data_IF_937819688890
#
_entry.id   IF_937819688890
#
_cell.length_a   1.000
_cell.length_b   1.000
_cell.length_c   1.000
_cell.angle_alpha   90.00
_cell.angle_beta   90.00
_cell.angle_gamma   90.00
#
_symmetry.space_group_name_H-M   'P 1'
#
loop_
_entity.id
_entity.type
_entity.pdbx_description
1 polymer ?
#
# COMPACT_ATOMS: atom_id res chain seq x y z
N UNK A 1 34.32 8.95 21.83
CA UNK A 1 34.64 8.80 19.57
C UNK A 1 33.04 8.53 19.78
N UNK A 2 32.99 9.10 19.01
CA UNK A 2 31.43 9.37 17.91
C UNK A 2 31.94 8.19 16.89
N UNK A 3 31.27 7.31 16.73
CA UNK A 3 31.22 5.99 16.11
C UNK A 3 30.22 6.66 15.16
N UNK A 4 30.43 6.38 13.97
CA UNK A 4 28.92 6.63 12.54
C UNK A 4 29.27 5.40 12.07
N UNK A 5 27.75 4.68 12.66
CA UNK A 5 27.10 3.02 11.90
C UNK A 5 26.21 3.39 10.47
N UNK A 6 26.75 3.82 9.68
CA UNK A 6 25.55 3.54 8.74
C UNK A 6 25.25 1.99 8.61
N UNK A 7 23.72 2.12 7.76
CA UNK A 7 23.02 0.85 7.85
C UNK A 7 23.64 1.11 5.92
N UNK A 8 23.95 -0.04 5.82
CA UNK A 8 23.67 -0.67 3.89
C UNK A 8 22.64 -1.59 3.52
N UNK A 9 22.51 -1.91 2.75
CA UNK A 9 21.43 -3.06 2.33
C UNK A 9 22.39 -3.54 1.18
N UNK A 10 22.63 -4.80 1.15
CA UNK A 10 22.95 -5.49 -0.47
C UNK A 10 21.95 -6.23 -0.43
N UNK A 11 21.07 -5.63 -2.30
CA UNK A 11 20.38 -6.47 -2.40
C UNK A 11 20.44 -7.42 -3.40
N UNK A 12 19.62 -8.79 -3.11
CA UNK A 12 18.99 -9.37 -4.63
C UNK A 12 18.03 -10.26 -3.41
N UNK A 13 16.73 -9.85 -4.39
CA UNK A 13 15.37 -10.50 -4.68
C UNK A 13 15.17 -11.52 -3.42
N UNK A 14 14.25 -11.25 -2.80
CA UNK A 14 13.31 -11.64 -1.29
C UNK A 14 14.03 -10.93 -0.01
N UNK A 15 13.59 -9.45 0.01
CA UNK A 15 13.24 -9.09 1.45
C UNK A 15 12.26 -9.81 1.88
N UNK A 16 11.62 -11.05 2.24
CA UNK A 16 10.13 -11.55 2.60
C UNK A 16 9.20 -10.17 3.34
N UNK A 17 8.38 -9.86 2.32
CA UNK A 17 7.82 -8.88 3.17
C UNK A 17 7.83 -7.21 3.45
N UNK A 18 8.64 -6.50 2.15
CA UNK A 18 8.72 -5.25 1.42
C UNK A 18 8.33 -4.93 0.45
N UNK A 19 7.65 -5.40 -0.44
CA UNK A 19 6.96 -4.74 -1.82
C UNK A 19 8.47 -4.60 -2.95
N UNK A 20 8.26 -3.57 -3.65
CA UNK A 20 9.06 -3.45 -4.55
C UNK A 20 8.58 -2.41 -5.87
N UNK A 21 9.37 -2.42 -6.85
CA UNK A 21 9.33 -1.44 -8.02
C UNK A 21 8.09 -2.09 -8.74
N UNK A 22 7.60 -2.29 -9.53
CA UNK A 22 7.01 -2.98 -10.06
C UNK A 22 7.25 -3.93 -11.42
N UNK A 23 8.16 -3.39 -12.12
CA UNK A 23 9.07 -4.01 -12.82
C UNK A 23 9.86 -5.03 -12.59
N UNK A 24 10.10 -5.37 -10.73
CA UNK A 24 10.56 -6.65 -10.66
C UNK A 24 9.50 -7.16 -9.58
N UNK A 25 8.42 -6.57 -9.21
CA UNK A 25 7.20 -7.58 -7.95
C UNK A 25 6.37 -8.13 -8.93
N UNK A 26 5.85 -7.05 -10.05
CA UNK A 26 5.08 -7.37 -11.26
C UNK A 26 5.41 -7.50 -12.81
N UNK A 27 6.54 -7.81 -13.01
CA UNK A 27 7.11 -7.81 -14.33
C UNK A 27 6.13 -8.35 -15.48
N UNK A 28 6.84 -7.30 -16.24
CA UNK A 28 5.46 -7.30 -17.74
C UNK A 28 4.58 -6.58 -17.84
N UNK A 29 4.20 -5.94 -16.96
CA UNK A 29 2.76 -4.63 -16.45
C UNK A 29 3.84 -3.70 -17.14
N UNK A 30 2.54 -2.92 -17.88
CA UNK A 30 3.32 -2.02 -18.68
C UNK A 30 2.97 -0.29 -17.34
N UNK A 31 1.69 -0.34 -17.36
CA UNK A 31 1.10 0.64 -16.63
C UNK A 31 1.75 0.31 -14.93
N UNK A 32 2.60 -0.53 -13.80
CA UNK A 32 2.71 -0.32 -12.98
C UNK A 32 4.80 -0.43 -13.07
N UNK A 33 5.08 -0.88 -14.18
CA UNK A 33 6.46 -0.67 -14.22
C UNK A 33 7.61 0.46 -13.29
N UNK A 34 6.94 1.34 -13.19
CA UNK A 34 7.66 2.66 -12.67
C UNK A 34 6.71 2.74 -11.55
N UNK A 35 5.60 1.98 -10.90
CA UNK A 35 5.76 2.36 -9.13
C UNK A 35 5.97 1.51 -8.34
N UNK A 36 5.45 1.79 -7.36
CA UNK A 36 6.18 1.01 -6.31
C UNK A 36 5.04 0.62 -5.55
N UNK A 37 4.94 -0.68 -5.73
CA UNK A 37 3.76 -1.86 -5.03
C UNK A 37 4.35 -2.46 -4.25
N UNK A 38 3.21 -2.22 -2.81
CA UNK A 38 3.54 -2.64 -1.26
C UNK A 38 3.30 -4.18 -1.53
N UNK A 39 4.03 -4.87 -0.80
CA UNK A 39 4.01 -6.35 0.24
C UNK A 39 4.11 -6.83 1.16
N UNK A 40 3.41 -6.55 2.16
CA UNK A 40 3.56 -6.29 3.06
C UNK A 40 2.54 -7.72 3.93
N UNK A 41 3.00 -8.97 4.82
CA UNK A 41 2.15 -9.88 5.24
C UNK A 41 1.35 -9.61 6.28
N UNK A 42 0.44 -10.01 7.09
CA UNK A 42 -0.23 -9.92 7.83
C UNK A 42 0.54 -9.94 9.18
N UNK A 43 1.59 -10.92 9.51
CA UNK A 43 2.45 -11.31 9.94
C UNK A 43 1.75 -12.06 11.64
N UNK A 44 0.68 -12.68 11.04
CA UNK A 44 0.13 -13.23 12.39
C UNK A 44 -0.88 -12.53 12.87
N UNK A 45 -1.17 -11.65 12.35
CA UNK A 45 -2.05 -10.56 12.95
C UNK A 45 -3.34 -11.36 11.81
N UNK A 46 -4.62 -11.87 12.80
CA UNK A 46 -5.66 -12.15 12.00
C UNK A 46 -7.23 -10.83 11.94
N UNK A 47 -6.84 -9.67 13.11
CA UNK A 47 -7.66 -8.78 13.18
C UNK A 47 -7.10 -7.68 13.82
N UNK A 48 -7.70 -6.21 13.32
CA UNK A 48 -7.31 -4.87 13.76
C UNK A 48 -8.64 -4.38 13.81
N UNK A 49 -8.12 -3.54 15.21
CA UNK A 49 -8.82 -2.87 15.99
C UNK A 49 -9.12 -1.09 15.77
N UNK A 50 -10.00 -0.13 14.83
CA UNK A 50 -9.17 1.10 14.33
C UNK A 50 -11.19 1.67 14.26
N UNK A 51 -10.80 2.75 15.11
CA UNK A 51 -12.23 3.72 15.43
C UNK A 51 -13.03 3.27 15.80
N UNK A 52 -13.21 2.48 16.77
CA UNK A 52 -14.10 1.26 17.72
C UNK A 52 -14.76 0.48 16.83
N UNK A 53 -14.01 -0.22 15.25
CA UNK A 53 -14.60 -0.99 14.78
C UNK A 53 -12.93 -2.52 14.29
N UNK A 54 -13.54 -3.75 14.68
CA UNK A 54 -12.39 -4.99 14.77
C UNK A 54 -12.76 -5.10 13.08
N UNK A 55 -11.80 -4.90 12.16
CA UNK A 55 -11.78 -5.60 10.97
C UNK A 55 -10.98 -6.91 11.07
N UNK A 56 -11.68 -7.88 10.22
CA UNK A 56 -10.71 -9.21 10.37
C UNK A 56 -9.29 -9.12 8.62
N UNK A 57 -9.07 -9.89 8.88
CA UNK A 57 -7.23 -9.30 7.99
C UNK A 57 -7.41 -10.43 7.51
N UNK A 58 -6.88 -10.86 6.45
CA UNK A 58 -5.87 -11.39 4.92
C UNK A 58 -5.28 -11.57 4.79
N UNK A 59 -4.61 -12.17 3.92
CA UNK A 59 -3.12 -12.70 3.39
C UNK A 59 -3.28 -12.76 2.27
N UNK A 60 -3.38 -12.33 1.16
CA UNK A 60 -3.31 -12.75 -0.50
C UNK A 60 -2.17 -11.98 -1.12
N UNK A 61 -1.36 -12.95 -1.62
CA UNK A 61 -0.11 -12.92 -2.73
C UNK A 61 0.99 -12.40 -1.58
N UNK A 62 0.84 -12.30 -0.36
CA UNK A 62 1.73 -12.05 0.75
C UNK A 62 1.37 -10.29 1.09
N UNK A 63 0.33 -9.89 0.66
CA UNK A 63 -0.61 -8.38 1.11
C UNK A 63 -1.19 -8.60 1.47
N UNK A 64 -1.07 -8.03 3.36
CA UNK A 64 -2.34 -8.16 4.29
C UNK A 64 -3.27 -7.25 3.85
N UNK A 65 -5.01 -7.64 3.76
CA UNK A 65 -6.12 -7.33 3.39
C UNK A 65 -6.84 -6.86 4.96
N UNK A 66 -7.76 -5.47 4.69
CA UNK A 66 -8.61 -5.49 5.72
C UNK A 66 -9.79 -6.59 4.54
N UNK A 67 -10.28 -7.77 5.47
CA UNK A 67 -11.89 -8.08 4.82
C UNK A 67 -13.08 -8.21 5.02
N UNK A 68 -13.21 -6.58 5.85
CA UNK A 68 -14.51 -6.13 5.28
C UNK A 68 -13.93 -4.69 5.26
N UNK A 69 -15.33 -3.96 4.35
CA UNK A 69 -15.21 -2.38 3.82
C UNK A 69 -15.00 -1.30 5.10
N UNK A 70 -14.17 -0.74 5.10
CA UNK A 70 -13.69 0.50 5.93
C UNK A 70 -14.89 1.13 5.88
N UNK A 71 -14.92 1.51 7.60
CA UNK A 71 -16.45 1.84 8.01
C UNK A 71 -16.21 3.28 9.14
N UNK A 72 -14.88 3.71 8.86
CA UNK A 72 -14.30 4.63 9.44
C UNK A 72 -15.13 6.33 9.13
N UNK A 73 -15.64 7.38 10.30
CA UNK A 73 -16.39 8.39 9.93
C UNK A 73 -15.19 9.64 10.18
N UNK A 74 -14.10 9.01 10.66
CA UNK A 74 -12.73 10.11 11.23
C UNK A 74 -11.81 9.57 10.26
N UNK A 75 -10.60 10.62 9.89
CA UNK A 75 -9.60 10.34 9.83
C UNK A 75 -8.37 9.75 10.94
N UNK A 76 -7.22 9.32 10.30
CA UNK A 76 -5.78 8.82 10.90
C UNK A 76 -5.54 9.68 11.91
N UNK A 77 -5.61 11.32 11.89
CA UNK A 77 -4.85 11.81 13.19
C UNK A 77 -6.38 12.59 13.92
N UNK A 78 -7.77 11.72 13.83
CA UNK A 78 -8.69 11.64 14.41
C UNK A 78 -10.08 12.72 14.18
N UNK A 79 -9.34 13.53 13.02
CA UNK A 79 -10.48 14.64 12.06
C UNK A 79 -11.86 14.28 11.88
N UNK A 80 -12.78 14.77 11.87
CA UNK A 80 -14.10 14.32 11.50
C UNK A 80 -13.98 14.36 9.37
N UNK A 81 -14.80 13.41 8.91
CA UNK A 81 -15.07 13.62 7.35
C UNK A 81 -15.94 13.75 7.75
N UNK A 82 -16.20 14.57 6.08
CA UNK A 82 -17.74 15.20 5.96
C UNK A 82 -18.73 14.23 5.73
N UNK A 83 -20.00 14.46 6.42
CA UNK A 83 -20.96 13.32 6.14
C UNK A 83 -22.33 14.34 5.40
N UNK A 84 -22.30 14.51 4.05
CA UNK A 84 -23.35 15.62 3.82
C UNK A 84 -24.82 15.17 4.08
N UNK A 85 -25.02 14.19 4.14
CA UNK A 85 -26.39 13.19 4.15
C UNK A 85 -26.97 13.57 2.94
N UNK A 86 -28.23 13.99 2.64
CA UNK A 86 -29.24 14.21 2.12
C UNK A 86 -28.45 15.54 1.32
N UNK A 87 -27.64 16.21 1.51
CA UNK A 87 -27.58 17.49 0.64
C UNK A 87 -26.11 16.84 -0.33
N UNK A 88 -27.02 16.70 -2.04
CA UNK A 88 -26.90 16.56 -2.82
C UNK A 88 -25.37 17.12 -3.63
N UNK A 89 -25.63 19.10 -3.44
CA UNK A 89 -25.09 19.57 -3.80
C UNK A 89 -23.62 19.37 -2.91
N UNK A 90 -24.05 19.50 -0.91
CA UNK A 90 -22.51 19.62 -0.38
C UNK A 90 -21.47 18.54 -0.67
N UNK A 91 -22.08 17.44 -1.13
CA UNK A 91 -21.11 15.79 -1.97
C UNK A 91 -20.83 16.19 -2.86
N UNK A 92 -21.53 16.74 -3.64
CA UNK A 92 -21.21 16.63 -5.05
C UNK A 92 -19.72 18.23 -5.38
N UNK A 93 -19.63 18.49 -4.37
CA UNK A 93 -18.79 20.03 -4.17
C UNK A 93 -17.47 19.80 -3.34
N UNK A 94 -17.52 18.53 -2.81
CA UNK A 94 -16.97 18.19 -1.62
C UNK A 94 -15.83 17.99 -2.13
N UNK A 95 -14.84 18.90 -2.21
CA UNK A 95 -13.15 18.69 -2.71
C UNK A 95 -12.17 18.40 -1.57
N UNK A 96 -12.62 18.13 -0.01
CA UNK A 96 -12.03 17.71 1.07
C UNK A 96 -12.13 16.57 1.58
N UNK A 97 -12.97 15.87 1.01
CA UNK A 97 -13.33 14.46 1.26
C UNK A 97 -14.48 14.41 1.87
N UNK A 98 -15.80 13.32 1.39
CA UNK A 98 -17.27 13.05 2.34
C UNK A 98 -17.16 11.41 2.36
N UNK A 99 -17.89 11.25 3.31
CA UNK A 99 -18.86 9.64 3.27
C UNK A 99 -20.13 9.75 3.23
N UNK A 100 -20.54 8.15 3.03
CA UNK A 100 -22.13 8.13 3.62
C UNK A 100 -22.08 6.52 3.11
N UNK A 101 -23.18 6.64 4.26
CA UNK A 101 -23.74 4.76 4.44
C UNK A 101 -24.66 4.57 3.18
N UNK A 102 -24.99 3.45 2.42
CA UNK A 102 -26.06 3.24 1.40
C UNK A 102 -27.32 4.18 1.75
N UNK A 103 -27.81 4.70 1.11
CA UNK A 103 -29.12 4.99 1.32
C UNK A 103 -29.34 6.77 2.76
N UNK A 104 -28.03 6.46 2.94
CA UNK A 104 -27.34 7.13 4.61
C UNK A 104 -28.29 6.80 5.78
N UNK A 105 -27.74 5.38 5.35
CA UNK A 105 -28.48 4.48 7.08
C UNK A 105 -27.32 3.65 7.30
N UNK A 106 -26.99 4.00 8.60
CA UNK A 106 -25.89 3.24 8.79
C UNK A 106 -26.40 2.25 9.56
N UNK A 107 -27.70 2.25 10.54
CA UNK A 107 -28.36 1.56 11.01
C UNK A 107 -28.34 -0.42 10.28
N UNK A 108 -29.07 0.06 9.20
CA UNK A 108 -29.38 -1.01 8.47
C UNK A 108 -27.81 -1.62 7.72
N UNK A 109 -27.28 -0.57 6.57
CA UNK A 109 -26.20 -1.05 5.95
C UNK A 109 -24.52 -0.99 6.58
N UNK A 110 -24.24 -0.56 7.48
CA UNK A 110 -22.75 0.25 8.13
C UNK A 110 -22.47 -1.32 8.54
N UNK A 111 -22.90 -2.18 9.31
CA UNK A 111 -22.46 -3.52 9.27
C UNK A 111 -21.74 -4.43 8.42
N UNK A 112 -22.41 -4.79 7.40
CA UNK A 112 -22.44 -5.55 6.70
C UNK A 112 -21.55 -4.72 5.31
N UNK A 113 -21.83 -3.61 4.94
CA UNK A 113 -21.66 -2.84 3.52
C UNK A 113 -19.70 -2.16 3.55
N UNK A 114 -19.72 -1.45 5.46
CA UNK A 114 -19.05 -0.19 5.54
C UNK A 114 -19.80 1.14 5.00
N UNK A 115 -18.79 2.08 4.40
CA UNK A 115 -18.97 3.32 4.33
C UNK A 115 -18.39 3.47 2.94
N UNK A 116 -19.06 4.07 2.30
CA UNK A 116 -18.93 4.52 0.85
C UNK A 116 -18.60 6.09 0.68
N UNK A 117 -16.83 6.45 0.22
CA UNK A 117 -16.18 7.74 0.55
C UNK A 117 -16.11 8.26 -0.90
N UNK A 118 -16.20 9.62 -1.10
CA UNK A 118 -15.58 9.47 -2.35
C UNK A 118 -13.88 9.76 -2.72
N UNK A 119 -13.68 10.18 -3.64
CA UNK A 119 -12.04 9.71 -3.94
C UNK A 119 -11.07 10.93 -2.88
N UNK A 120 -11.38 12.13 -2.68
CA UNK A 120 -11.38 12.99 -1.97
C UNK A 120 -10.96 13.01 -0.83
N UNK A 121 -11.44 12.13 -0.30
CA UNK A 121 -11.39 11.15 1.30
C UNK A 121 -10.30 9.99 1.03
N UNK A 122 -10.20 9.48 0.39
CA UNK A 122 -9.62 8.06 0.00
C UNK A 122 -7.69 9.09 -0.34
N UNK A 123 -7.45 10.10 -1.13
CA UNK A 123 -6.43 10.84 -0.80
C UNK A 123 -6.21 11.48 0.26
N UNK A 124 -6.85 12.51 0.86
CA UNK A 124 -6.64 13.43 2.16
C UNK A 124 -5.49 12.90 3.00
N UNK A 125 -4.77 13.56 2.83
CA UNK A 125 -3.27 13.88 3.33
C UNK A 125 -3.27 13.60 5.47
N UNK A 126 -4.46 13.18 5.98
CA UNK A 126 -4.74 12.88 7.05
C UNK A 126 -4.94 11.46 6.96
N UNK A 127 -5.06 10.78 5.85
CA UNK A 127 -5.33 9.29 5.97
C UNK A 127 -6.66 8.79 5.89
N UNK A 128 -7.07 7.94 5.48
CA UNK A 128 -8.46 6.99 5.60
C UNK A 128 -8.20 5.56 6.42
N UNK A 129 -6.99 5.13 6.27
CA UNK A 129 -6.82 3.84 6.95
C UNK A 129 -5.87 3.80 8.21
N UNK A 130 -5.68 2.82 9.05
CA UNK A 130 -4.63 3.40 10.15
C UNK A 130 -3.51 3.52 9.86
N UNK A 131 -2.77 3.68 11.53
CA UNK A 131 -1.29 4.31 11.18
C UNK A 131 -0.74 2.46 10.31
N UNK A 132 0.56 2.82 9.61
CA UNK A 132 1.24 1.31 9.04
C UNK A 132 -0.30 0.88 8.09
N UNK A 133 -1.15 1.50 7.26
CA UNK A 133 -2.24 1.14 6.42
C UNK A 133 -2.34 1.76 5.77
N UNK A 134 -2.63 1.55 4.31
CA UNK A 134 -3.04 2.50 3.16
C UNK A 134 -3.91 2.35 2.92
N UNK A 135 -4.85 3.07 1.55
CA UNK A 135 -5.81 2.74 0.51
C UNK A 135 -5.20 2.50 -0.51
N UNK A 136 -5.16 0.71 -1.16
CA UNK A 136 -4.21 0.07 -1.94
C UNK A 136 -4.42 1.18 -3.53
N UNK A 137 -3.24 1.28 -4.18
CA UNK A 137 -2.95 1.80 -5.04
C UNK A 137 -3.38 0.50 -6.35
N UNK A 138 -3.65 1.35 -7.83
CA UNK A 138 -4.13 0.39 -8.88
C UNK A 138 -2.98 -0.61 -8.71
N UNK A 139 -1.95 0.06 -9.05
CA UNK A 139 -1.28 -1.64 -8.88
C UNK A 139 -0.49 -2.36 -8.01
N UNK A 140 -1.18 -2.30 -6.63
CA UNK A 140 -1.11 -3.36 -5.49
C UNK A 140 -2.84 -4.23 -5.88
N UNK A 141 -3.90 -3.41 -6.72
CA UNK A 141 -4.96 -4.16 -6.93
C UNK A 141 -4.32 -5.06 -8.34
N UNK A 142 -3.87 -4.53 -9.06
CA UNK A 142 -3.33 -5.75 -9.94
C UNK A 142 -2.18 -6.81 -9.82
N UNK A 143 -1.63 -5.99 -8.93
CA UNK A 143 -0.44 -7.55 -7.83
C UNK A 143 -1.23 -8.52 -7.30
N UNK A 144 -2.99 -7.89 -6.66
CA UNK A 144 -3.94 -8.87 -6.29
C UNK A 144 -4.41 -10.13 -7.12
N UNK A 145 -4.82 -9.18 -8.39
CA UNK A 145 -5.32 -10.05 -9.59
C UNK A 145 -4.47 -11.03 -10.13
N UNK A 146 -3.21 -10.59 -10.44
CA UNK A 146 -2.13 -10.96 -10.55
C UNK A 146 -2.09 -12.80 -9.50
N UNK A 147 -2.05 -12.42 -8.92
CA UNK A 147 -1.53 -13.59 -7.73
C UNK A 147 -2.76 -14.52 -7.43
N UNK A 148 -4.14 -14.06 -8.06
CA UNK A 148 -5.00 -15.12 -8.47
C UNK A 148 -5.67 -15.83 -9.54
N UNK A 149 -4.12 -15.21 -10.17
CA UNK A 149 -4.09 -16.00 -11.55
C UNK A 149 -4.07 -15.19 -13.24
N UNK A 150 -4.58 -14.04 -12.95
CA UNK A 150 -4.93 -12.58 -14.09
C UNK A 150 -3.14 -12.51 -14.50
N UNK A 151 -3.47 -12.75 -16.03
CA UNK A 151 -2.33 -12.58 -16.86
C UNK A 151 -2.05 -11.20 -16.60
N UNK A 152 -0.67 -10.71 -17.03
CA UNK A 152 0.17 -9.09 -17.20
C UNK A 152 -0.67 -8.39 -18.15
N UNK A 153 -1.18 -9.23 -19.28
CA UNK A 153 -1.64 -8.33 -20.18
C UNK A 153 -3.30 -8.42 -20.20
N UNK A 154 -4.11 -9.43 -18.85
CA UNK A 154 -4.91 -8.53 -18.74
C UNK A 154 -5.06 -7.84 -17.78
N UNK A 155 -4.54 -7.80 -16.91
CA UNK A 155 -3.96 -6.86 -15.79
C UNK A 155 -4.03 -5.33 -16.47
N UNK A 156 -3.76 -4.99 -17.46
CA UNK A 156 -3.47 -3.40 -18.21
C UNK A 156 -4.74 -3.11 -19.24
N UNK A 157 -5.80 -4.25 -19.24
CA UNK A 157 -7.12 -3.63 -19.72
C UNK A 157 -8.14 -3.41 -19.03
N UNK A 158 -8.65 -2.13 -19.58
CA UNK A 158 -9.59 -1.18 -18.72
C UNK A 158 -11.00 -1.77 -18.46
N UNK A 159 -11.80 -2.60 -18.33
CA UNK A 159 -12.93 -3.46 -18.39
C UNK A 159 -13.27 -4.68 -17.59
N UNK A 160 -14.49 -5.78 -18.18
CA UNK A 160 -14.33 -6.61 -17.18
C UNK A 160 -13.01 -7.90 -17.83
N UNK A 161 -11.93 -7.99 -17.16
CA UNK A 161 -11.31 -9.04 -17.32
C UNK A 161 -10.45 -9.88 -16.23
N UNK A 162 -9.63 -10.90 -16.61
CA UNK A 162 -9.07 -12.23 -16.05
C UNK A 162 -10.09 -13.22 -16.68
N UNK A 163 -10.31 -14.15 -15.90
CA UNK A 163 -10.95 -15.42 -16.50
C UNK A 163 -11.75 -15.70 -15.16
N UNK A 164 -11.46 -15.62 -13.94
CA UNK A 164 -12.56 -16.48 -12.63
C UNK A 164 -12.09 -15.35 -11.20
N UNK A 165 -11.23 -14.45 -11.21
CA UNK A 165 -10.73 -13.79 -10.30
C UNK A 165 -11.87 -12.98 -9.29
N UNK A 166 -12.56 -12.20 -10.32
CA UNK A 166 -13.93 -11.83 -9.49
C UNK A 166 -14.52 -12.85 -8.96
N UNK A 167 -15.25 -14.21 -9.68
CA UNK A 167 -15.55 -15.61 -8.55
C UNK A 167 -14.48 -15.24 -7.23
N UNK A 168 -13.02 -15.35 -7.38
CA UNK A 168 -12.29 -15.70 -6.41
C UNK A 168 -12.15 -14.67 -5.13
N UNK A 169 -12.45 -13.28 -5.31
CA UNK A 169 -12.42 -12.24 -4.29
C UNK A 169 -14.08 -12.05 -4.07
N UNK A 170 -14.97 -12.36 -4.20
CA UNK A 170 -16.35 -12.23 -3.96
C UNK A 170 -16.84 -13.45 -3.31
N UNK A 171 -17.29 -12.73 -1.92
CA UNK A 171 -18.35 -13.50 -0.74
C UNK A 171 -19.18 -14.66 -1.55
N UNK A 172 -19.36 -15.66 -1.44
CA UNK A 172 -20.02 -16.84 -1.64
C UNK A 172 -21.32 -16.83 -1.61
N UNK A 173 -21.68 -16.14 -0.70
CA UNK A 173 -23.40 -16.58 -0.09
C UNK A 173 -24.29 -15.18 -1.08
N UNK A 174 -25.36 -15.81 -0.88
CA UNK A 174 -26.55 -15.26 -1.69
C UNK A 174 -27.22 -14.11 -0.19
N UNK A 175 -26.58 -14.09 0.82
CA UNK A 175 -27.37 -13.10 2.11
C UNK A 175 -27.62 -11.52 1.55
N UNK A 176 -26.19 -11.42 1.00
CA UNK A 176 -25.70 -10.52 0.42
C UNK A 176 -26.10 -10.02 -0.91
N UNK A 177 -25.24 -11.14 -1.85
CA UNK A 177 -25.45 -11.29 -3.47
C UNK A 177 -26.71 -11.77 -3.99
N UNK A 178 -27.57 -10.67 -4.67
CA UNK A 178 -28.43 -11.13 -5.27
C UNK A 178 -28.23 -12.50 -5.99
N UNK A 179 -27.49 -12.74 -6.48
CA UNK A 179 -26.58 -13.97 -7.29
C UNK A 179 -25.07 -13.67 -6.98
N UNK A 180 -24.39 -15.72 -6.87
CA UNK A 180 -23.43 -15.37 -6.72
C UNK A 180 -22.52 -16.47 -7.69
N UNK A 181 -23.27 -15.99 -8.76
CA UNK A 181 -22.77 -16.58 -9.74
C UNK A 181 -21.32 -17.09 -9.94
N UNK A 182 -20.73 -18.23 -9.85
CA UNK A 182 -18.96 -18.65 -9.99
C UNK A 182 -18.68 -17.78 -9.04
N UNK A 183 -19.36 -17.00 -7.70
CA UNK A 183 -18.11 -17.10 -6.84
C UNK A 183 -17.86 -18.27 -5.74
N UNK A 184 -16.07 -17.88 -5.39
CA UNK A 184 -15.55 -19.01 -4.72
C UNK A 184 -14.75 -18.63 -3.18
N UNK A 185 -14.87 -17.16 -3.66
CA UNK A 185 -14.27 -16.73 -2.44
C UNK A 185 -13.09 -17.16 -1.92
N UNK A 186 -12.08 -17.72 -2.82
CA UNK A 186 -11.08 -18.66 -2.21
C UNK A 186 -9.43 -17.49 -2.56
N UNK A 187 -9.66 -16.50 -2.55
CA UNK A 187 -8.59 -15.64 -2.20
C UNK A 187 -9.25 -15.57 -0.42
N UNK A 188 -10.33 -15.29 0.13
CA UNK A 188 -10.50 -14.65 1.57
C UNK A 188 -10.93 -13.08 1.26
N UNK A 189 -10.60 -13.01 0.34
CA UNK A 189 -11.17 -11.10 0.27
C UNK A 189 -12.46 -10.64 0.38
N UNK A 190 -13.43 -11.73 0.45
CA UNK A 190 -15.36 -11.86 1.23
C UNK A 190 -15.44 -10.15 0.12
N UNK A 191 -15.49 -9.79 -1.08
CA UNK A 191 -16.32 -8.44 -1.22
C UNK A 191 -17.84 -8.92 -1.28
N UNK A 192 -18.36 -7.63 -1.19
CA UNK A 192 -19.90 -7.63 -0.67
C UNK A 192 -20.57 -6.89 -1.57
N UNK A 193 -21.42 -7.06 -2.37
CA UNK A 193 -22.33 -6.03 -3.31
C UNK A 193 -22.90 -4.75 -2.11
N UNK A 194 -21.95 -3.56 -1.83
CA UNK A 194 -22.53 -2.98 -1.08
C UNK A 194 -22.86 -1.36 -1.96
N UNK A 195 -22.93 -1.87 -3.22
CA UNK A 195 -23.44 -0.55 -4.41
C UNK A 195 -22.40 0.74 -3.91
N UNK A 196 -23.19 1.64 -4.70
CA UNK A 196 -22.03 2.69 -4.52
C UNK A 196 -23.05 4.11 -5.00
N UNK A 197 -22.33 5.46 -4.67
CA UNK A 197 -23.20 6.72 -4.60
C UNK A 197 -22.63 7.18 -5.65
N UNK A 198 -23.75 7.45 -6.71
CA UNK A 198 -23.35 8.61 -7.62
C UNK A 198 -22.84 10.00 -7.19
N UNK A 199 -22.45 11.24 -8.18
CA UNK A 199 -22.32 12.72 -7.31
C UNK A 199 -23.82 13.38 -7.23
N UNK A 200 -24.51 12.99 -8.25
CA UNK A 200 -26.25 13.25 -7.91
C UNK A 200 -27.17 12.95 -6.91
N UNK A 201 -26.47 12.10 -5.90
CA UNK A 201 -27.06 11.70 -4.86
C UNK A 201 -27.57 10.34 -4.46
N UNK A 202 -28.00 9.60 -5.73
CA UNK A 202 -28.68 8.59 -6.06
C UNK A 202 -28.13 7.32 -5.79
N UNK A 203 -28.26 6.35 -4.85
CA UNK A 203 -27.53 4.95 -4.65
C UNK A 203 -28.26 4.09 -5.49
N UNK A 204 -27.02 3.09 -5.81
CA UNK A 204 -27.30 1.92 -6.90
C UNK A 204 -26.63 0.55 -6.31
N UNK A 205 -27.02 -0.49 -6.97
CA UNK A 205 -26.29 -1.47 -6.99
C UNK A 205 -25.75 -2.33 -5.92
N UNK A 206 -26.55 -1.91 -4.90
CA UNK A 206 -27.24 -3.06 -3.59
C UNK A 206 -27.50 -3.97 -3.96
N UNK A 207 -26.72 -5.54 -3.55
CA UNK A 207 -27.05 -6.75 -3.66
C UNK A 207 -26.23 -7.04 -5.38
N UNK A 208 -26.17 -6.25 -5.93
CA UNK A 208 -25.77 -6.60 -7.50
C UNK A 208 -24.52 -6.00 -7.93
N UNK A 209 -23.35 -5.01 -6.87
CA UNK A 209 -22.54 -4.10 -7.18
C UNK A 209 -21.52 -4.26 -6.08
N UNK A 210 -20.88 -4.55 -5.72
CA UNK A 210 -19.36 -3.70 -4.89
C UNK A 210 -18.20 -3.38 -5.94
N UNK A 211 -18.16 -1.50 -5.20
CA UNK A 211 -17.43 -1.11 -5.87
C UNK A 211 -16.21 -0.60 -5.17
N UNK A 212 -14.80 -0.53 -5.39
CA UNK A 212 -13.44 0.09 -4.58
C UNK A 212 -12.90 0.48 -4.88
N UNK A 213 -12.41 2.09 -4.51
CA UNK A 213 -11.93 2.93 -5.00
C UNK A 213 -10.19 2.46 -4.97
N UNK A 214 -9.33 2.51 -5.80
CA UNK A 214 -7.67 2.91 -5.68
C UNK A 214 -7.67 3.75 -5.73
N UNK A 215 -6.21 4.11 -4.60
CA UNK A 215 -6.07 5.17 -4.42
C UNK A 215 -5.06 6.37 -4.98
N UNK A 216 -4.99 5.42 -6.68
CA UNK A 216 -4.44 6.09 -8.21
C UNK A 216 -5.14 7.25 -8.99
N UNK A 217 -4.77 7.81 -9.14
CA UNK A 217 -5.53 8.91 -9.67
C UNK A 217 -4.95 8.67 -11.03
N UNK A 218 -6.20 8.88 -12.33
CA UNK A 218 -6.39 8.86 -13.84
C UNK A 218 -5.94 10.38 -13.99
N UNK A 219 -6.53 11.32 -14.06
CA UNK A 219 -6.09 12.66 -14.02
C UNK A 219 -6.89 13.63 -13.12
N UNK A 220 -7.04 15.12 -13.06
CA UNK A 220 -7.44 15.80 -12.26
C UNK A 220 -8.92 15.57 -12.41
N UNK A 221 -10.37 14.76 -12.93
CA UNK A 221 -11.31 14.56 -12.03
C UNK A 221 -11.61 13.08 -12.15
N UNK A 222 -10.78 12.24 -12.63
CA UNK A 222 -10.88 11.06 -12.25
C UNK A 222 -9.93 10.61 -11.80
N UNK A 223 -10.87 8.79 -11.12
CA UNK A 223 -9.46 7.96 -10.45
C UNK A 223 -10.13 6.47 -11.00
N UNK A 224 -8.91 5.50 -10.67
CA UNK A 224 -9.21 4.09 -11.03
C UNK A 224 -9.88 3.68 -10.04
N UNK A 225 -10.77 2.65 -9.84
CA UNK A 225 -11.64 1.39 -8.73
C UNK A 225 -11.72 0.35 -9.75
N UNK A 226 -12.49 -0.48 -8.73
CA UNK A 226 -12.41 -1.91 -9.08
C UNK A 226 -13.53 -2.29 -8.95
N UNK A 227 -14.63 -3.13 -9.40
CA UNK A 227 -16.10 -3.60 -9.46
C UNK A 227 -15.78 -5.02 -9.55
N UNK A 228 -16.89 -5.88 -8.56
CA UNK A 228 -17.22 -7.33 -9.06
C UNK A 228 -19.01 -6.65 -9.08
N UNK A 229 -19.37 -7.87 -10.08
CA UNK A 229 -20.91 -7.97 -10.27
C UNK A 229 -21.03 -9.12 -9.95
N UNK A 230 -22.57 -9.46 -9.54
CA UNK A 230 -23.33 -10.41 -9.33
C UNK A 230 -23.65 -11.55 -9.75
N UNK A 231 -23.66 -11.08 -11.79
CA UNK A 231 -23.82 -12.09 -12.69
C UNK A 231 -21.88 -12.28 -13.95
N UNK A 232 -21.00 -11.24 -13.20
CA UNK A 232 -19.83 -11.78 -13.40
C UNK A 232 -18.93 -12.52 -12.53
N UNK A 233 -17.81 -13.50 -13.68
CA UNK A 233 -16.73 -14.00 -13.16
C UNK A 233 -15.62 -13.67 -12.84
N UNK A 234 -15.26 -12.22 -13.85
CA UNK A 234 -14.24 -11.32 -13.99
C UNK A 234 -14.00 -9.73 -13.00
N UNK A 235 -13.16 -9.64 -12.90
CA UNK A 235 -12.54 -8.21 -12.37
C UNK A 235 -13.42 -6.84 -13.12
N UNK A 236 -13.84 -6.17 -12.59
CA UNK A 236 -13.78 -4.97 -13.22
C UNK A 236 -13.01 -3.89 -12.99
N UNK A 237 -12.38 -3.22 -14.06
CA UNK A 237 -11.26 -2.10 -13.68
C UNK A 237 -11.85 -1.30 -14.53
N UNK A 238 -12.40 0.20 -14.04
CA UNK A 238 -12.11 1.33 -14.73
C UNK A 238 -11.70 2.81 -14.12
N UNK A 239 -11.95 3.66 -14.52
CA UNK A 239 -11.85 5.10 -14.04
C UNK A 239 -13.29 5.73 -13.75
N UNK A 240 -13.53 6.64 -13.01
CA UNK A 240 -14.98 6.95 -12.90
C UNK A 240 -14.24 8.49 -11.92
N UNK A 241 -15.62 9.33 -12.06
CA UNK A 241 -15.23 10.60 -11.64
C UNK A 241 -14.54 10.44 -9.82
N UNK A 242 -13.98 11.42 -9.52
CA UNK A 242 -13.93 11.44 -8.24
C UNK A 242 -14.53 11.95 -6.96
N UNK A 243 -16.20 12.07 -7.74
CA UNK A 243 -17.09 12.88 -6.66
C UNK A 243 -18.09 11.54 -6.68
N UNK A 244 -17.74 10.00 -6.82
CA UNK A 244 -18.46 8.67 -6.64
C UNK A 244 -17.97 8.23 -5.13
N UNK A 245 -19.25 7.61 -5.13
CA UNK A 245 -18.71 7.13 -3.46
C UNK A 245 -18.63 5.58 -3.69
N UNK A 246 -17.43 5.25 -3.29
CA UNK A 246 -17.08 3.71 -3.32
C UNK A 246 -16.61 3.25 -2.29
N UNK A 247 -16.64 1.85 -1.65
CA UNK A 247 -15.69 0.79 -0.75
C UNK A 247 -14.60 1.12 -0.31
N UNK A 248 -13.90 1.01 0.55
CA UNK A 248 -12.56 1.14 0.52
C UNK A 248 -11.99 -0.44 1.15
N UNK A 249 -10.97 -1.02 0.67
CA UNK A 249 -10.32 -1.71 1.89
C UNK A 249 -8.73 -1.07 2.11
N UNK A 250 -8.39 -1.63 2.97
CA UNK A 250 -6.91 -1.15 3.35
C UNK A 250 -5.92 -2.29 3.44
N UNK A 251 -4.96 -1.62 2.88
CA UNK A 251 -3.83 -2.63 2.81
C UNK A 251 -2.21 -1.96 3.89
N UNK A 252 -2.23 -3.43 4.25
CA UNK A 252 -0.90 -2.94 5.21
C UNK A 252 0.29 -2.74 4.53
N UNK A 253 0.63 -1.69 4.64
CA UNK A 253 1.81 -0.49 4.13
C UNK A 253 3.41 -1.10 5.39
N UNK A 254 4.40 -0.87 4.04
CA UNK A 254 5.53 -0.90 4.60
C UNK A 254 6.68 0.23 5.84
N UNK A 255 5.61 1.03 5.33
CA UNK A 255 6.19 2.23 6.05
C UNK A 255 6.57 2.51 7.48
N UNK A 256 5.96 1.19 8.26
CA UNK A 256 6.64 1.69 9.76
C UNK A 256 8.13 0.98 10.07
N UNK A 257 8.70 0.02 8.98
CA UNK A 257 10.34 -0.15 9.00
C UNK A 257 11.16 1.22 8.93
N UNK A 258 10.62 2.36 8.01
CA UNK A 258 11.39 3.28 7.89
C UNK A 258 11.38 4.33 8.99
N UNK A 259 9.87 4.43 9.60
CA UNK A 259 9.48 5.26 10.63
C UNK A 259 10.21 5.25 12.13
N UNK A 260 10.28 3.75 12.40
CA UNK A 260 11.35 2.98 13.76
C UNK A 260 12.42 3.18 13.45
N UNK A 261 13.20 3.48 12.35
CA UNK A 261 14.56 3.97 11.84
C UNK A 261 14.82 5.60 12.37
N UNK A 262 14.34 6.40 13.67
CA UNK A 262 14.67 7.61 12.97
C UNK A 262 16.07 8.09 13.20
N UNK A 263 16.71 8.03 11.63
CA UNK A 263 17.62 9.29 11.13
C UNK A 263 18.14 9.85 12.41
N UNK A 264 18.87 9.30 13.03
CA UNK A 264 19.51 10.00 13.92
C UNK A 264 20.45 11.20 13.52
N UNK A 265 19.46 11.93 12.74
CA UNK A 265 20.70 13.23 12.66
C UNK A 265 21.47 13.17 11.68
N UNK A 266 21.24 13.48 10.31
CA UNK A 266 22.05 13.88 9.49
C UNK A 266 23.92 14.02 9.88
N UNK A 267 25.10 13.34 10.35
CA UNK A 267 26.17 13.42 10.19
C UNK A 267 26.56 13.73 9.21
N UNK A 268 27.19 15.42 8.70
CA UNK A 268 27.69 15.21 7.79
C UNK A 268 29.05 14.81 7.72
N UNK A 269 29.52 13.66 7.37
CA UNK A 269 30.94 13.31 7.38
C UNK A 269 31.02 12.47 5.87
N UNK A 270 30.27 11.48 6.02
CA UNK A 270 30.20 10.07 5.44
C UNK A 270 29.26 10.58 3.93
N UNK A 271 29.43 10.61 2.87
CA UNK A 271 28.32 10.29 1.19
C UNK A 271 28.30 8.78 1.18
N UNK A 272 28.04 7.98 1.42
CA UNK A 272 27.41 6.67 0.20
C UNK A 272 26.45 6.55 -0.59
N UNK A 273 26.96 5.99 -1.95
CA UNK A 273 26.03 5.72 -2.69
C UNK A 273 26.08 4.31 -3.82
N UNK A 274 25.10 3.88 -4.42
CA UNK A 274 24.23 3.63 -4.44
C UNK A 274 23.76 3.07 -2.49
N UNK A 275 22.63 3.48 -2.09
CA UNK A 275 21.89 2.56 -1.04
C UNK A 275 20.56 2.32 -0.95
N UNK A 276 20.20 0.80 -1.55
CA UNK A 276 21.07 -0.03 -1.62
C UNK A 276 22.11 -0.33 -2.02
N UNK A 277 23.22 -1.30 -2.43
CA UNK A 277 24.25 -1.94 -3.54
C UNK A 277 23.95 -2.64 -4.15
N UNK A 278 24.39 -3.11 -4.99
CA UNK A 278 24.53 -4.86 -5.55
C UNK A 278 25.93 -5.04 -5.94
N UNK A 279 27.06 -4.20 -6.97
CA UNK A 279 28.42 -4.47 -7.05
C UNK A 279 29.57 -3.33 -6.30
N UNK A 280 28.76 -2.33 -6.71
CA UNK A 280 29.92 -1.02 -6.28
C UNK A 280 29.35 0.06 -5.89
N UNK A 281 30.02 0.09 -4.07
CA UNK A 281 29.41 0.63 -2.87
C UNK A 281 30.35 2.04 -3.01
N UNK A 282 30.09 3.47 -3.32
CA UNK A 282 30.68 4.63 -3.53
C UNK A 282 30.52 5.26 -1.79
N UNK A 283 32.26 5.34 -1.69
CA UNK A 283 32.15 5.86 -0.11
C UNK A 283 33.01 7.00 0.15
N UNK A 284 32.15 8.37 0.54
CA UNK A 284 33.37 9.63 0.23
C UNK A 284 32.84 10.14 1.52
N UNK A 285 34.66 9.77 2.11
CA UNK A 285 34.46 10.88 3.62
C UNK A 285 35.18 12.06 3.32
N UNK A 286 34.15 13.13 4.26
CA UNK A 286 34.86 14.27 4.44
C UNK A 286 36.10 14.31 5.07
N UNK A 287 36.97 13.33 5.75
CA UNK A 287 38.20 13.72 6.29
C UNK A 287 38.97 12.20 6.02
N UNK A 288 40.59 12.26 6.55
CA UNK A 288 40.99 10.61 6.00
C UNK A 288 40.42 9.94 7.28
N UNK A 289 39.89 8.95 7.30
CA UNK A 289 39.17 8.10 7.89
C UNK A 289 39.52 6.79 7.46
N UNK A 290 39.04 5.74 8.47
CA UNK A 290 39.17 4.17 8.68
C UNK A 290 37.75 3.42 8.61
N UNK A 291 37.65 3.05 7.07
CA UNK A 291 36.79 2.49 7.00
C UNK A 291 36.76 1.12 7.76
N UNK A 292 35.36 0.66 8.38
CA UNK A 292 35.34 -0.63 9.06
C UNK A 292 34.04 -0.84 8.38
N UNK A 293 33.45 -2.44 7.86
CA UNK A 293 32.64 -3.40 7.66
C UNK A 293 32.50 -4.60 8.36
N UNK A 294 30.90 -4.23 9.28
CA UNK A 294 30.80 -5.36 9.47
C UNK A 294 29.46 -5.92 8.54
N UNK A 295 29.16 -7.72 8.95
CA UNK A 295 27.78 -8.14 8.33
C UNK A 295 26.72 -7.95 9.80
N UNK A 296 25.40 -8.51 9.37
CA UNK A 296 24.63 -8.78 10.41
C UNK A 296 24.84 -9.19 11.94
N UNK A 297 25.74 -9.71 12.04
CA UNK A 297 26.07 -10.93 12.92
C UNK A 297 26.90 -9.93 13.91
N UNK A 298 27.67 -8.96 13.53
CA UNK A 298 28.77 -8.51 13.92
C UNK A 298 30.33 -8.72 13.40
N UNK A 299 30.34 -9.35 12.50
CA UNK A 299 31.20 -10.31 11.88
C UNK A 299 32.37 -8.68 11.46
N UNK A 300 33.26 -8.64 11.66
CA UNK A 300 34.41 -7.99 10.60
C UNK A 300 34.84 -8.77 9.43
N UNK A 301 34.50 -7.56 8.28
CA UNK A 301 34.73 -8.40 7.14
C UNK A 301 35.32 -7.23 6.36
N UNK A 302 35.66 -6.14 6.60
CA UNK A 302 37.06 -5.28 6.04
C UNK A 302 37.31 -4.21 7.17
N UNK A 303 38.66 -3.70 6.80
CA UNK A 303 39.12 -2.34 7.04
C UNK A 303 39.78 -1.87 5.79
N UNK A 304 39.64 -0.45 6.08
CA UNK A 304 40.36 0.49 4.77
C UNK A 304 40.51 1.79 5.12
N UNK A 305 42.10 2.64 5.12
CA UNK A 305 41.81 3.59 5.41
C UNK A 305 41.38 4.43 3.64
N UNK A 306 40.69 5.45 4.04
CA UNK A 306 39.97 5.74 2.57
C UNK A 306 40.33 7.79 3.08
N UNK A 307 41.11 8.44 2.39
CA UNK A 307 41.42 9.86 1.75
C UNK A 307 40.65 10.39 0.86
N UNK A 308 39.80 9.73 0.58
CA UNK A 308 39.09 10.40 -0.96
C UNK A 308 38.17 9.29 -1.38
N UNK A 309 36.97 10.10 -2.10
CA UNK A 309 36.57 8.92 -3.00
C UNK A 309 36.85 7.66 -3.00
N UNK A 310 36.27 6.22 -2.79
CA UNK A 310 36.67 5.31 -3.00
C UNK A 310 35.48 4.21 -3.29
N UNK A 311 35.63 3.38 -4.11
CA UNK A 311 35.33 2.56 -4.49
C UNK A 311 34.90 1.07 -4.06
N UNK A 312 33.96 0.34 -3.19
CA UNK A 312 34.24 -1.03 -2.74
C UNK A 312 33.57 -1.87 -4.05
N UNK A 313 34.00 -3.06 -4.19
CA UNK A 313 33.36 -4.03 -4.97
C UNK A 313 32.78 -4.72 -3.63
N UNK A 314 31.65 -4.95 -3.85
CA UNK A 314 30.71 -5.52 -2.81
C UNK A 314 30.12 -7.01 -3.21
N UNK A 315 30.37 -6.99 -4.37
CA UNK A 315 29.92 -8.55 -5.35
C UNK A 315 30.23 -9.77 -5.11
N UNK A 316 31.49 -9.48 -3.91
CA UNK A 316 31.74 -11.24 -2.89
C UNK A 316 30.94 -10.61 -1.70
N UNK A 317 30.31 -10.37 -1.31
CA UNK A 317 29.65 -10.14 0.21
C UNK A 317 27.96 -10.79 -0.20
N UNK A 318 27.85 -11.79 0.65
CA UNK A 318 26.49 -12.44 0.74
C UNK A 318 25.52 -11.23 0.32
N UNK A 319 24.06 -11.75 0.74
CA UNK A 319 23.06 -10.59 0.52
C UNK A 319 22.82 -10.55 1.96
N UNK A 320 22.56 -9.18 2.32
CA UNK A 320 21.99 -9.05 3.85
C UNK A 320 22.56 -7.78 4.50
N UNK A 321 22.16 -6.88 5.36
CA UNK A 321 21.85 -5.99 6.17
C UNK A 321 24.12 -6.06 6.89
N UNK A 322 24.81 -4.96 6.28
CA UNK A 322 26.06 -4.58 6.66
C UNK A 322 25.88 -3.13 7.58
N UNK A 323 26.95 -3.23 8.44
CA UNK A 323 27.22 -1.87 9.08
C UNK A 323 28.46 -1.40 8.56
N UNK A 324 28.49 -0.30 8.25
CA UNK A 324 29.66 0.64 7.63
C UNK A 324 29.84 1.64 8.81
N UNK A 325 31.36 1.54 9.25
CA UNK A 325 31.59 2.40 10.56
C UNK A 325 33.10 2.97 9.87
N UNK A 326 32.67 4.59 9.78
CA UNK A 326 33.77 5.43 9.10
C UNK A 326 34.33 5.85 10.81
N UNK A 327 35.63 5.84 11.19
CA UNK A 327 36.39 6.67 12.00
C UNK A 327 37.51 7.90 11.70
N UNK A 328 37.36 8.55 12.31
CA UNK A 328 38.80 9.56 12.08
C UNK A 328 39.26 10.40 13.58
N UNK A 329 40.11 10.62 13.12
CA UNK A 329 41.10 11.54 14.65
C UNK A 329 40.11 12.55 15.20
N UNK A 330 39.15 13.10 14.91
CA UNK A 330 38.69 14.35 15.14
C UNK A 330 37.97 14.41 16.13
N UNK A 331 37.35 13.84 17.54
CA UNK A 331 36.53 14.15 18.21
C UNK A 331 35.67 14.88 18.38
N UNK A 332 34.02 15.00 18.54
CA UNK A 332 32.76 15.91 18.76
C UNK A 332 32.86 16.97 18.77
N UNK A 333 32.29 17.52 17.61
CA UNK A 333 31.11 18.93 17.66
C UNK A 333 29.36 18.17 18.08
N UNK A 334 28.63 18.62 18.81
CA UNK A 334 27.57 18.31 19.11
C UNK A 334 27.12 19.29 19.57
N UNK A 335 25.36 20.08 18.63
CA UNK A 335 24.50 20.81 19.25
C UNK A 335 23.40 20.32 18.17
N UNK A 336 22.32 20.49 18.82
CA UNK A 336 20.86 20.16 18.84
C UNK A 336 20.61 19.69 17.58
#
# INVERSE_FOLDING_TARGET
MKNLLLLFVLLSSQVFGQGGLGSVVLPGNATCENEYINVSPCGGLTTLTYNGYTYDLVEIGGQCWFRENLQTTTYRDGSPIDYPDSSNATWENNATGAYAWYNNDSTTYASDYGALYNWHAVVNPSGLCPAGWQVATDCEWMYLEGTLGMSTTDQDITGWRGTDEGGKLKDTGTTHWDSSSGATNSSGFTGLPGGLRYATGLFYNLGTAGGWWSSSELNASKAWYRIMDDDKIYVGRWDYAKVFGFSIRCIKDSAEIVASLKETKKVSALYIYPNPVTNYLVVQPEHPSTLTLYNAQGQLLLTKEINHTHTLNTSHLSKGIYFLRATNERGVHSQK
#
